data_IF_165366652662
#
_entry.id   IF_165366652662
#
_cell.length_a   1.000
_cell.length_b   1.000
_cell.length_c   1.000
_cell.angle_alpha   90.00
_cell.angle_beta   90.00
_cell.angle_gamma   90.00
#
_symmetry.space_group_name_H-M   'P 1'
#
loop_
_entity.id
_entity.type
_entity.pdbx_description
1 polymer ?
#
# COMPACT_ATOMS: atom_id res chain seq x y z
N UNK A 1 16.59 -4.49 -1.14
CA UNK A 1 15.39 -4.88 -0.60
C UNK A 1 14.09 -4.65 -1.56
N UNK A 2 14.45 -4.40 -2.54
CA UNK A 2 14.10 -4.20 -4.07
C UNK A 2 13.90 -5.77 -4.36
N UNK A 3 14.89 -5.92 -4.94
CA UNK A 3 15.39 -7.41 -4.73
C UNK A 3 14.69 -8.32 -3.97
N UNK A 4 14.11 -8.27 -2.98
CA UNK A 4 13.43 -9.41 -2.04
C UNK A 4 12.02 -9.04 -2.55
N UNK A 5 11.60 -8.05 -3.27
CA UNK A 5 10.19 -7.74 -3.33
C UNK A 5 9.83 -8.62 -4.81
N UNK A 6 11.05 -8.20 -5.96
CA UNK A 6 10.86 -8.95 -6.81
C UNK A 6 11.05 -10.50 -7.25
N UNK A 7 11.54 -10.78 -6.09
CA UNK A 7 12.02 -12.03 -5.92
C UNK A 7 10.67 -13.08 -4.99
N UNK A 8 9.73 -12.55 -4.36
CA UNK A 8 8.90 -12.57 -3.02
C UNK A 8 7.80 -13.70 -4.14
N UNK A 9 7.00 -14.33 -3.42
CA UNK A 9 6.49 -15.31 -3.83
C UNK A 9 4.97 -14.63 -3.55
N UNK A 10 4.07 -14.84 -4.73
CA UNK A 10 2.94 -14.20 -4.54
C UNK A 10 2.06 -14.40 -3.25
N UNK A 11 2.28 -15.29 -2.62
CA UNK A 11 1.52 -15.81 -1.60
C UNK A 11 2.02 -15.20 -0.38
N UNK A 12 3.75 -14.97 -0.35
CA UNK A 12 4.10 -14.17 1.52
C UNK A 12 3.61 -12.90 1.00
N UNK A 13 3.52 -12.02 0.03
CA UNK A 13 3.13 -10.54 0.39
C UNK A 13 1.73 -10.50 -0.04
N UNK A 14 0.61 -11.40 -0.45
CA UNK A 14 -0.81 -12.06 0.33
C UNK A 14 -0.86 -11.54 1.48
N UNK A 15 -0.03 -12.66 2.52
CA UNK A 15 -0.04 -12.95 3.95
C UNK A 15 0.27 -11.64 4.60
N UNK A 16 1.37 -11.22 4.09
CA UNK A 16 1.76 -9.95 4.91
C UNK A 16 0.87 -9.00 4.47
N UNK A 17 0.28 -8.61 3.47
CA UNK A 17 -0.68 -7.79 3.24
C UNK A 17 -2.25 -8.21 3.73
N UNK A 18 -2.62 -9.18 3.92
CA UNK A 18 -4.03 -9.23 4.01
C UNK A 18 -4.32 -10.91 4.86
N UNK A 19 -3.38 -11.62 5.08
CA UNK A 19 -3.27 -12.84 6.25
C UNK A 19 -3.28 -12.22 7.32
N UNK A 20 -2.41 -11.57 7.91
CA UNK A 20 -1.88 -10.68 9.24
C UNK A 20 -3.23 -10.05 9.45
N UNK A 21 -3.43 -8.60 8.76
CA UNK A 21 -4.51 -7.87 9.10
C UNK A 21 -6.42 -9.31 8.98
N UNK A 22 -6.11 -10.25 8.27
CA UNK A 22 -7.65 -10.59 8.95
C UNK A 22 -7.68 -11.68 9.50
N UNK A 23 -6.74 -11.87 9.83
CA UNK A 23 -6.15 -12.94 11.27
C UNK A 23 -6.35 -11.97 12.66
N UNK A 24 -5.31 -10.60 12.45
CA UNK A 24 -5.83 -9.85 13.42
C UNK A 24 -7.46 -9.31 13.68
N UNK A 25 -8.18 -8.91 12.63
CA UNK A 25 -9.27 -8.52 12.60
C UNK A 25 -10.28 -9.61 13.07
N UNK A 26 -10.16 -10.65 12.97
CA UNK A 26 -10.75 -12.16 13.36
C UNK A 26 -10.81 -12.17 14.68
N UNK A 27 -9.52 -12.38 15.32
CA UNK A 27 -9.45 -12.14 16.88
C UNK A 27 -9.77 -11.08 17.38
N UNK A 28 -9.83 -9.75 16.82
CA UNK A 28 -10.19 -8.82 17.07
C UNK A 28 -11.92 -8.57 17.49
N UNK A 29 -12.39 -8.93 16.36
CA UNK A 29 -13.83 -9.54 16.34
C UNK A 29 -14.39 -10.61 17.45
N UNK A 30 -13.69 -11.22 17.14
CA UNK A 30 -13.94 -12.81 18.06
C UNK A 30 -13.68 -12.48 19.50
N UNK A 31 -13.14 -11.58 19.91
CA UNK A 31 -13.05 -11.31 21.43
C UNK A 31 -13.93 -10.11 21.72
N UNK A 32 -14.49 -9.22 20.85
CA UNK A 32 -15.50 -8.53 21.34
C UNK A 32 -16.83 -9.29 21.35
N UNK A 33 -17.16 -9.99 20.17
CA UNK A 33 -18.35 -10.76 20.57
C UNK A 33 -18.33 -11.73 21.54
N UNK A 34 -17.76 -12.37 21.91
CA UNK A 34 -16.94 -12.79 23.41
C UNK A 34 -17.31 -12.50 24.23
N UNK A 35 -17.20 -11.37 24.74
CA UNK A 35 -17.38 -10.29 25.40
C UNK A 35 -18.66 -9.52 25.99
N UNK A 36 -19.28 -9.32 24.50
CA UNK A 36 -20.55 -8.87 24.62
C UNK A 36 -21.64 -9.78 25.42
N UNK A 37 -21.21 -11.21 25.33
CA UNK A 37 -21.96 -12.12 25.13
C UNK A 37 -22.21 -12.97 26.79
N UNK A 38 -20.58 -12.17 27.48
CA UNK A 38 -20.53 -12.63 28.87
C UNK A 38 -20.47 -11.68 29.67
N UNK A 39 -20.67 -10.07 29.25
CA UNK A 39 -20.73 -9.03 30.49
C UNK A 39 -21.61 -7.85 29.95
N UNK A 40 -22.65 -7.47 30.60
CA UNK A 40 -23.90 -6.58 30.15
C UNK A 40 -23.11 -4.74 29.97
N UNK A 41 -22.07 -4.88 30.32
CA UNK A 41 -21.07 -3.85 30.20
C UNK A 41 -19.81 -3.41 30.29
N UNK A 42 -18.99 -4.07 28.97
CA UNK A 42 -17.42 -4.18 28.67
C UNK A 42 -16.68 -3.16 29.19
N UNK A 43 -15.62 -3.68 29.45
CA UNK A 43 -14.71 -2.76 30.26
C UNK A 43 -13.77 -1.72 28.83
N UNK A 44 -14.17 -0.25 28.38
CA UNK A 44 -13.78 -0.03 27.61
C UNK A 44 -11.89 0.37 27.66
N UNK A 45 -11.58 -0.29 28.59
CA UNK A 45 -9.93 -0.22 29.05
C UNK A 45 -9.53 -1.35 27.73
N UNK A 46 -10.21 -2.47 27.89
CA UNK A 46 -9.67 -3.60 26.74
C UNK A 46 -9.75 -3.41 25.80
N UNK A 47 -10.75 -2.46 25.40
CA UNK A 47 -11.07 -2.08 24.02
C UNK A 47 -10.22 -1.40 23.24
N UNK A 48 -9.64 -0.50 24.00
CA UNK A 48 -8.08 0.57 23.81
C UNK A 48 -7.12 -0.60 23.92
N UNK A 49 -6.69 -1.32 24.69
CA UNK A 49 -5.39 -2.31 24.93
C UNK A 49 -5.47 -3.00 23.78
N UNK A 50 -6.50 -3.50 22.86
CA UNK A 50 -6.47 -3.88 21.33
C UNK A 50 -5.97 -3.14 19.69
N UNK A 51 -6.69 -1.81 20.49
CA UNK A 51 -6.74 -1.01 19.08
C UNK A 51 -4.79 -0.44 19.38
N UNK A 52 -4.35 -0.83 20.34
CA UNK A 52 -2.31 -0.44 20.41
C UNK A 52 -1.63 -1.12 19.85
N UNK A 53 -2.45 -2.58 18.62
CA UNK A 53 -1.61 -3.29 17.78
C UNK A 53 -1.93 -3.05 15.96
N UNK A 54 -3.45 -2.12 16.23
CA UNK A 54 -3.34 -1.32 14.38
C UNK A 54 -2.20 -0.49 14.19
N UNK A 55 -1.86 0.49 15.42
CA UNK A 55 -0.64 1.21 13.67
C UNK A 55 0.57 0.12 13.35
N UNK A 56 0.86 -0.66 14.17
CA UNK A 56 1.72 -1.78 13.78
C UNK A 56 1.48 -2.41 12.74
N UNK A 57 -0.07 -3.33 12.43
CA UNK A 57 -0.36 -3.67 11.60
C UNK A 57 -0.62 -2.89 10.26
N UNK A 58 -0.91 -1.37 10.57
CA UNK A 58 -0.83 -0.77 9.54
C UNK A 58 0.58 -0.17 8.57
N UNK A 59 1.75 0.18 9.68
CA UNK A 59 2.96 0.07 9.67
C UNK A 59 3.13 -1.03 8.34
N UNK A 60 3.04 -2.43 8.76
CA UNK A 60 3.09 -3.14 8.28
C UNK A 60 2.98 -3.41 6.95
N UNK A 61 1.22 -3.01 6.49
CA UNK A 61 0.51 -3.12 5.42
C UNK A 61 1.18 -1.86 4.70
N UNK A 62 1.21 -1.00 4.78
CA UNK A 62 1.95 -0.02 3.88
C UNK A 62 3.23 0.07 3.79
N UNK A 63 4.17 -0.50 4.47
CA UNK A 63 5.55 -1.03 4.34
C UNK A 63 5.25 -2.07 3.24
N UNK A 64 4.82 -3.08 3.16
CA UNK A 64 5.04 -3.92 2.17
C UNK A 64 3.87 -3.45 0.47
N UNK A 65 2.92 -3.19 0.98
CA UNK A 65 2.05 -2.33 -0.19
C UNK A 65 3.10 -1.58 -1.45
N UNK A 66 3.22 -0.50 0.02
CA UNK A 66 3.80 0.77 -0.86
C UNK A 66 5.74 0.54 -1.44
N UNK A 67 6.02 -0.60 -0.64
CA UNK A 67 7.11 -1.47 -0.71
C UNK A 67 7.29 -2.18 -1.85
N UNK A 68 5.96 -2.75 -2.84
CA UNK A 68 5.61 -3.48 -3.40
C UNK A 68 5.55 -2.71 -4.85
N UNK A 69 5.01 -1.62 -4.75
CA UNK A 69 4.46 -0.57 -5.88
C UNK A 69 5.97 -0.43 -6.35
N UNK A 70 6.74 0.46 -5.36
CA UNK A 70 8.33 0.96 -5.33
C UNK A 70 9.08 -0.29 -5.75
N UNK A 71 9.20 -1.19 -5.65
CA UNK A 71 9.98 -2.70 -6.26
C UNK A 71 9.88 -2.75 -7.35
N UNK A 72 8.46 -2.38 -8.13
CA UNK A 72 8.32 -2.93 -9.85
C UNK A 72 8.29 -1.52 -10.44
N UNK A 73 8.27 -0.15 -9.99
CA UNK A 73 8.51 1.10 -10.36
C UNK A 73 9.61 1.27 -10.65
N UNK A 74 10.66 0.59 -9.80
CA UNK A 74 12.11 1.31 -9.73
C UNK A 74 12.85 -0.01 -10.03
N UNK A 75 13.02 -0.95 -9.21
CA UNK A 75 13.26 -2.36 -9.73
C UNK A 75 13.51 -2.66 -10.96
N UNK A 76 12.08 -2.45 -11.66
CA UNK A 76 12.17 -2.98 -13.22
C UNK A 76 12.73 -1.91 -13.82
N UNK A 77 13.27 -0.52 -13.23
CA UNK A 77 13.84 0.82 -14.48
C UNK A 77 14.88 -0.24 -15.44
N UNK A 78 16.35 -0.79 -14.81
CA UNK A 78 16.93 -1.11 -15.36
C UNK A 78 16.86 -2.54 -16.70
N UNK A 79 15.59 -2.97 -16.77
CA UNK A 79 14.35 -4.33 -17.65
C UNK A 79 14.23 -3.57 -18.53
N UNK A 80 14.15 -1.64 -18.75
CA UNK A 80 13.25 -1.43 -19.77
C UNK A 80 14.24 -1.20 -20.65
N UNK A 81 14.06 -1.09 -22.08
CA UNK A 81 14.28 -1.24 -23.54
C UNK A 81 14.97 -0.17 -23.43
N UNK A 82 16.29 0.33 -24.34
CA UNK A 82 17.00 1.83 -24.24
C UNK A 82 16.28 2.69 -24.80
N UNK A 83 15.43 2.29 -25.53
CA UNK A 83 14.54 3.63 -26.42
C UNK A 83 13.66 3.85 -25.40
N UNK A 84 13.01 3.25 -24.44
CA UNK A 84 11.87 3.76 -23.86
C UNK A 84 12.61 4.98 -22.43
N UNK A 85 11.67 5.74 -22.28
CA UNK A 85 12.14 6.94 -21.22
C UNK A 85 11.26 7.01 -20.30
N UNK A 86 10.87 6.76 -18.78
CA UNK A 86 9.95 6.09 -17.74
C UNK A 86 10.51 7.65 -16.76
N UNK A 87 9.05 8.46 -16.84
CA UNK A 87 9.42 9.83 -16.09
C UNK A 87 9.16 8.82 -14.41
N UNK A 88 10.27 8.25 -14.15
CA UNK A 88 10.46 8.07 -12.64
C UNK A 88 10.79 9.39 -11.69
N UNK A 89 11.17 10.45 -12.15
CA UNK A 89 10.81 11.89 -11.22
C UNK A 89 9.54 12.22 -10.51
N UNK A 90 8.80 12.07 -11.78
CA UNK A 90 7.58 12.18 -11.65
C UNK A 90 6.49 11.15 -10.51
N UNK A 91 6.94 10.13 -10.75
CA UNK A 91 6.50 8.83 -9.82
C UNK A 91 6.89 8.75 -8.47
N UNK A 92 7.80 9.65 -8.25
CA UNK A 92 8.85 9.42 -7.16
C UNK A 92 7.54 10.76 -6.24
N UNK A 93 7.35 11.58 -6.82
CA UNK A 93 7.17 12.84 -6.34
C UNK A 93 5.39 12.58 -5.92
N UNK A 94 4.72 11.63 -7.13
CA UNK A 94 3.28 11.29 -6.68
C UNK A 94 3.32 10.43 -5.56
N UNK A 95 4.11 9.33 -5.81
CA UNK A 95 4.27 8.43 -4.52
C UNK A 95 4.70 8.96 -3.09
N UNK A 96 4.69 10.30 -2.80
CA UNK A 96 5.35 9.84 -1.54
C UNK A 96 4.05 11.22 -0.97
N UNK A 97 3.23 11.60 -2.10
CA UNK A 97 2.28 12.22 -1.38
C UNK A 97 1.55 11.62 -0.63
N UNK A 98 1.20 10.75 -0.96
CA UNK A 98 0.34 9.49 -0.36
C UNK A 98 0.48 9.25 1.49
N UNK A 99 2.13 8.79 0.94
CA UNK A 99 2.39 8.50 2.16
C UNK A 99 2.76 9.51 3.02
N UNK A 100 3.13 10.63 3.10
CA UNK A 100 2.89 11.95 3.97
C UNK A 100 1.79 12.17 3.98
N UNK A 101 0.55 12.71 3.39
CA UNK A 101 -1.00 12.65 3.95
C UNK A 101 -1.56 11.23 4.28
N UNK A 102 -1.00 10.21 4.67
CA UNK A 102 -1.54 9.02 5.26
C UNK A 102 -0.48 9.60 7.00
N UNK A 103 0.75 9.64 7.03
CA UNK A 103 1.08 9.61 8.04
C UNK A 103 0.68 11.11 9.04
N UNK A 104 0.43 11.89 8.34
CA UNK A 104 0.16 13.56 8.47
C UNK A 104 -1.08 13.69 9.23
N UNK A 105 -2.54 12.73 8.81
CA UNK A 105 -3.56 12.21 8.60
C UNK A 105 -3.77 11.59 10.06
N UNK A 106 -3.22 10.32 10.28
CA UNK A 106 -3.05 9.40 11.46
C UNK A 106 -2.36 10.09 12.59
N UNK A 107 -1.42 10.92 12.31
CA UNK A 107 -1.07 11.78 13.59
C UNK A 107 -1.94 12.61 14.37
N UNK A 108 -2.47 13.32 13.41
CA UNK A 108 -3.89 14.62 13.47
C UNK A 108 -4.96 13.61 14.23
N UNK A 109 -5.11 12.52 13.44
CA UNK A 109 -6.72 11.80 14.07
C UNK A 109 -5.90 11.49 16.01
N UNK A 110 -4.91 10.59 15.82
CA UNK A 110 -4.43 10.22 17.19
C UNK A 110 -4.05 10.88 18.28
N UNK A 111 -3.38 12.05 17.70
CA UNK A 111 -3.96 13.78 18.70
C UNK A 111 -5.07 13.81 19.06
N UNK A 112 -6.39 13.83 18.13
CA UNK A 112 -7.40 14.03 18.38
C UNK A 112 -8.26 13.60 19.61
N UNK A 113 -7.60 12.19 19.16
CA UNK A 113 -9.02 10.78 20.01
C UNK A 113 -7.96 11.14 21.45
N UNK A 114 -6.52 11.23 21.54
CA UNK A 114 -6.01 11.48 22.90
C UNK A 114 -6.42 12.78 23.43
N UNK A 115 -6.94 13.60 22.65
CA UNK A 115 -7.24 14.88 23.83
C UNK A 115 -9.11 14.82 23.97
N UNK A 116 -9.66 14.21 23.71
CA UNK A 116 -11.35 13.43 23.78
C UNK A 116 -11.27 12.80 24.96
N UNK A 117 -10.11 11.80 24.73
CA UNK A 117 -9.87 10.59 26.28
C UNK A 117 -9.57 12.00 27.18
N UNK A 118 -8.57 12.56 27.53
CA UNK A 118 -8.17 13.51 28.25
C UNK A 118 -8.80 15.01 29.17
N UNK A 119 -9.65 14.93 28.03
CA UNK A 119 -10.85 16.59 28.35
C UNK A 119 -12.40 15.68 28.18
N UNK A 120 -12.85 14.58 27.93
CA UNK A 120 -14.15 14.41 28.02
C UNK A 120 -14.52 15.05 27.17
N UNK A 121 -14.08 15.98 26.24
CA UNK A 121 -14.83 17.18 25.09
C UNK A 121 -14.92 16.83 23.69
N UNK A 122 -15.40 17.04 23.33
CA UNK A 122 -15.41 17.32 21.80
C UNK A 122 -15.51 18.51 21.05
N UNK A 123 -14.30 17.83 19.48
CA UNK A 123 -13.75 19.35 19.15
C UNK A 123 -15.30 20.02 18.85
N UNK A 124 -15.14 21.61 19.20
CA UNK A 124 -16.11 22.39 18.81
C UNK A 124 -16.63 22.20 16.83
N UNK A 125 -17.72 22.60 16.37
CA UNK A 125 -18.37 22.27 14.98
C UNK A 125 -17.77 23.33 14.14
N UNK A 126 -16.90 24.52 14.59
CA UNK A 126 -16.33 25.42 13.76
C UNK A 126 -14.93 24.71 13.27
N UNK A 127 -14.19 24.37 14.71
CA UNK A 127 -12.95 23.57 14.30
C UNK A 127 -13.28 22.67 13.79
N UNK A 128 -13.99 21.40 13.62
CA UNK A 128 -14.37 20.53 12.61
C UNK A 128 -14.67 20.69 11.30
N UNK A 129 -15.58 21.71 11.37
CA UNK A 129 -15.42 22.13 9.75
C UNK A 129 -14.40 22.89 9.25
N UNK A 130 -13.43 23.80 9.48
CA UNK A 130 -12.81 24.34 9.11
C UNK A 130 -11.76 22.95 8.72
N UNK A 131 -11.37 22.00 9.58
CA UNK A 131 -10.44 21.23 9.39
C UNK A 131 -10.80 20.27 7.89
N UNK A 132 -12.21 19.87 7.99
CA UNK A 132 -12.67 18.78 6.86
C UNK A 132 -12.71 19.26 5.39
N UNK A 133 -12.95 21.31 5.37
CA UNK A 133 -12.20 22.19 4.30
C UNK A 133 -11.16 21.47 3.67
N UNK A 134 -10.24 21.53 4.96
CA UNK A 134 -8.10 21.27 4.33
C UNK A 134 -8.30 19.67 3.76
N UNK A 135 -8.73 18.75 4.89
CA UNK A 135 -8.77 17.67 4.46
C UNK A 135 -9.22 16.53 3.02
N UNK A 136 -10.55 17.60 2.99
CA UNK A 136 -10.84 16.72 1.35
C UNK A 136 -10.04 17.14 0.26
N UNK A 137 -9.19 18.19 0.46
CA UNK A 137 -8.08 18.47 -0.99
C UNK A 137 -7.37 17.83 -0.88
N UNK A 138 -6.91 17.75 0.34
CA UNK A 138 -5.48 16.93 0.63
C UNK A 138 -5.76 15.55 0.13
N UNK A 139 -7.25 15.03 0.55
CA UNK A 139 -7.69 13.19 0.46
C UNK A 139 -7.59 13.21 -0.68
N UNK A 140 -8.08 14.16 -1.84
CA UNK A 140 -8.19 13.88 -3.54
C UNK A 140 -6.44 14.30 -4.20
N UNK A 141 -6.08 14.64 -3.52
CA UNK A 141 -4.40 15.17 -3.93
C UNK A 141 -3.73 13.33 -3.83
N UNK A 142 -3.98 13.20 -2.52
CA UNK A 142 -3.33 11.77 -2.27
C UNK A 142 -3.70 10.98 -2.99
N UNK A 143 -5.22 10.59 -3.31
CA UNK A 143 -6.17 9.35 -4.33
C UNK A 143 -5.76 9.60 -5.53
N UNK A 144 -5.28 10.78 -6.08
CA UNK A 144 -4.54 11.35 -7.26
C UNK A 144 -3.22 10.84 -7.36
N UNK A 145 -2.08 10.45 -6.33
CA UNK A 145 -0.98 10.04 -5.95
C UNK A 145 -1.00 9.13 -6.52
N UNK A 146 -1.76 8.36 -6.10
CA UNK A 146 -2.18 6.58 -6.13
C UNK A 146 -2.77 5.93 -6.95
N UNK A 147 -3.53 6.86 -7.43
CA UNK A 147 -3.77 6.35 -8.95
C UNK A 147 -2.83 6.66 -10.19
N UNK A 148 -2.14 7.90 -10.00
CA UNK A 148 -0.59 7.85 -10.76
C UNK A 148 -0.37 7.08 -10.28
N UNK A 149 0.31 6.54 -9.48
CA UNK A 149 1.45 5.32 -9.17
C UNK A 149 0.88 4.13 -9.38
N UNK A 150 -0.22 3.30 -9.50
CA UNK A 150 -1.17 2.23 -10.06
C UNK A 150 -0.40 2.86 -11.95
N UNK A 151 -1.17 4.10 -12.46
CA UNK A 151 -0.76 3.71 -13.73
C UNK A 151 1.11 3.90 -14.08
N UNK A 152 2.05 4.12 -13.16
CA UNK A 152 3.36 4.13 -13.26
C UNK A 152 3.52 2.82 -13.42
N UNK A 153 3.09 2.12 -12.31
CA UNK A 153 3.57 0.59 -12.34
C UNK A 153 3.27 -0.45 -13.09
N UNK A 154 1.48 -0.45 -13.68
CA UNK A 154 1.52 -0.60 -14.68
C UNK A 154 1.81 -0.68 -15.76
N UNK A 155 2.03 0.73 -16.19
CA UNK A 155 3.29 0.99 -17.72
C UNK A 155 4.35 0.35 -17.67
N UNK A 156 5.33 0.38 -16.26
CA UNK A 156 6.56 -0.22 -16.27
C UNK A 156 6.18 -1.85 -16.29
N UNK A 157 5.84 -1.90 -15.76
CA UNK A 157 5.59 -3.84 -15.48
C UNK A 157 5.45 -3.82 -16.94
N UNK A 158 4.45 -3.45 -17.79
CA UNK A 158 3.92 -4.17 -19.04
C UNK A 158 4.76 -3.55 -20.05
N UNK A 159 5.42 -2.45 -20.17
CA UNK A 159 6.72 -2.27 -21.12
C UNK A 159 7.96 -3.08 -20.94
N UNK A 160 8.06 -3.45 -19.35
CA UNK A 160 9.31 -4.62 -19.55
C UNK A 160 8.84 -5.88 -20.04
N UNK A 161 7.33 -5.85 -19.80
CA UNK A 161 7.02 -7.68 -20.31
C UNK A 161 6.57 -7.36 -21.68
N UNK A 162 6.58 -6.32 -22.72
CA UNK A 162 6.41 -6.24 -24.01
C UNK A 162 7.61 -5.88 -24.88
N UNK A 163 9.26 -5.42 -23.70
CA UNK A 163 9.95 -5.26 -24.39
C UNK A 163 9.79 -3.91 -25.53
N UNK A 164 8.71 -2.86 -25.30
CA UNK A 164 8.21 -1.54 -25.98
C UNK A 164 7.76 -0.59 -25.39
N UNK A 165 8.13 0.44 -25.73
CA UNK A 165 6.83 1.41 -25.49
C UNK A 165 5.23 1.19 -25.46
N UNK A 166 4.36 1.17 -24.48
CA UNK A 166 3.34 0.82 -24.51
C UNK A 166 2.26 1.67 -24.32
N UNK A 167 1.12 2.01 -25.04
CA UNK A 167 -0.15 2.80 -24.66
C UNK A 167 -0.96 2.45 -23.46
N UNK A 168 -2.11 2.91 -22.75
CA UNK A 168 -3.02 2.87 -21.76
C UNK A 168 -3.87 1.18 -22.30
N UNK A 169 -4.79 1.80 -23.20
CA UNK A 169 -4.70 0.07 -23.78
C UNK A 169 -3.82 -1.00 -23.69
N UNK A 170 -2.90 -1.09 -23.70
CA UNK A 170 -2.40 -2.20 -23.57
C UNK A 170 -1.53 -2.58 -22.35
N UNK A 171 -1.58 -1.86 -21.37
CA UNK A 171 -1.41 -2.07 -19.92
C UNK A 171 -2.35 -1.77 -19.00
N UNK A 172 -3.86 -1.37 -19.49
CA UNK A 172 -5.28 -0.95 -18.15
C UNK A 172 -5.48 -2.38 -17.83
N UNK A 173 -5.38 -3.58 -18.22
CA UNK A 173 -5.43 -4.43 -17.84
C UNK A 173 -4.95 -4.96 -16.26
N UNK A 174 -3.75 -5.02 -16.54
CA UNK A 174 -2.35 -5.06 -15.55
C UNK A 174 -2.58 -3.67 -14.29
N UNK A 175 -3.39 -2.23 -14.98
CA UNK A 175 -3.80 -1.18 -13.84
C UNK A 175 -4.53 -1.59 -13.21
N UNK A 176 -5.47 -2.04 -13.52
CA UNK A 176 -6.80 -2.83 -12.51
C UNK A 176 -6.60 -4.26 -11.93
N UNK A 177 -5.68 -4.64 -12.16
CA UNK A 177 -5.28 -5.92 -11.45
C UNK A 177 -4.41 -5.02 -9.84
N UNK A 178 -3.56 -4.11 -10.36
CA UNK A 178 -3.40 -3.70 -9.41
C UNK A 178 -3.61 -2.52 -8.32
N UNK A 179 -5.37 -2.14 -8.63
CA UNK A 179 -5.74 -1.89 -8.02
C UNK A 179 -7.02 -2.35 -6.99
N UNK A 180 -7.32 -3.50 -8.25
CA UNK A 180 -7.74 -5.09 -7.37
C UNK A 180 -6.55 -5.76 -6.47
N UNK A 181 -5.94 -5.32 -5.94
CA UNK A 181 -4.56 -6.02 -5.74
C UNK A 181 -5.17 -7.58 -4.85
N UNK A 182 -6.02 -7.64 -4.36
CA UNK A 182 -6.31 -8.85 -3.55
C UNK A 182 -6.27 -10.41 -4.85
N UNK A 183 -6.41 -9.89 -6.08
CA UNK A 183 -6.26 -10.77 -7.25
C UNK A 183 -4.96 -10.89 -8.03
N UNK A 184 -4.85 -9.25 -8.26
CA UNK A 184 -3.91 -8.89 -8.82
C UNK A 184 -2.36 -9.55 -8.07
N UNK A 185 -2.12 -9.50 -7.13
CA UNK A 185 -0.82 -10.21 -6.32
C UNK A 185 -0.63 -11.76 -7.05
N UNK A 186 -1.70 -12.03 -7.12
CA UNK A 186 -1.69 -13.90 -7.73
C UNK A 186 -1.25 -13.72 -9.61
N UNK A 187 -1.68 -12.89 -9.84
CA UNK A 187 -1.57 -12.78 -11.24
C UNK A 187 0.00 -12.08 -11.65
N UNK A 188 0.00 -11.28 -11.19
CA UNK A 188 1.34 -10.09 -11.77
C UNK A 188 2.60 -10.52 -11.01
N UNK A 189 2.29 -10.66 -9.27
CA UNK A 189 3.82 -11.25 -9.30
C UNK A 189 4.59 -12.34 -9.69
N UNK A 190 4.15 -13.56 -9.92
CA UNK A 190 4.68 -14.58 -10.72
C UNK A 190 5.17 -14.17 -12.38
N UNK A 191 4.55 -13.61 -12.81
CA UNK A 191 5.23 -13.12 -14.05
C UNK A 191 6.44 -12.10 -14.08
N UNK A 192 6.08 -10.73 -12.51
CA UNK A 192 7.58 -10.10 -12.48
C UNK A 192 8.70 -11.46 -11.35
N UNK A 193 8.33 -12.50 -11.04
CA UNK A 193 9.23 -13.63 -10.75
C UNK A 193 10.16 -13.52 -11.56
N UNK A 194 9.81 -14.26 -13.02
CA UNK A 194 9.92 -14.49 -14.56
C UNK A 194 10.88 -14.07 -14.51
N UNK A 195 10.69 -12.38 -14.95
CA UNK A 195 11.23 -11.11 -15.12
C UNK A 195 12.64 -11.19 -14.91
N UNK A 196 12.26 -11.19 -13.17
CA UNK A 196 13.56 -11.35 -12.29
C UNK A 196 14.35 -12.22 -12.17
N UNK A 197 14.27 -13.77 -12.92
CA UNK A 197 15.24 -14.64 -12.91
C UNK A 197 16.04 -14.51 -14.23
N UNK A 198 15.29 -14.26 -15.50
CA UNK A 198 16.01 -13.75 -16.49
C UNK A 198 17.09 -13.22 -16.67
N UNK A 199 17.20 -12.21 -15.94
CA UNK A 199 18.64 -11.49 -15.41
C UNK A 199 19.75 -12.38 -14.88
N UNK A 200 19.70 -13.65 -14.12
CA UNK A 200 20.81 -14.13 -13.29
C UNK A 200 21.65 -15.27 -14.36
N UNK A 201 20.45 -15.48 -15.75
CA UNK A 201 21.10 -16.26 -16.98
C UNK A 201 21.58 -15.50 -17.59
N UNK A 202 21.13 -14.29 -18.03
CA UNK A 202 22.11 -13.63 -18.77
C UNK A 202 23.52 -12.97 -18.15
N UNK A 203 23.48 -12.64 -17.10
CA UNK A 203 24.85 -12.14 -16.30
C UNK A 203 25.58 -13.50 -16.38
N UNK A 204 25.20 -14.71 -15.92
CA UNK A 204 25.97 -15.93 -15.80
C UNK A 204 26.47 -16.62 -17.30
N UNK A 205 26.22 -15.88 -18.41
CA UNK A 205 26.41 -16.46 -20.25
C UNK A 205 27.58 -15.18 -20.61
N UNK A 206 27.71 -13.93 -19.72
CA UNK A 206 28.62 -13.07 -20.02
C UNK A 206 30.01 -13.22 -19.27
N UNK A 207 29.63 -14.21 -18.49
CA UNK A 207 30.76 -14.24 -17.29
C UNK A 207 31.49 -15.82 -17.73
N UNK A 208 30.93 -16.55 -18.93
CA UNK A 208 31.34 -17.62 -19.08
C UNK A 208 32.18 -17.68 -20.15
#
# INVERSE_FOLDING_TARGET
MIDRFLKAKHWQLFTLMFGIPILFQIVMMGTMFSKINSETNPDPTEIFNMFKFFPIIMILYMGVFFGWFWSIAIGLQKKIPENVTMKTKKFKVFFFIPLVYILCISIFIGGMISGIMQTGTGPSGGFVAGIVGVIIPLHLLSMFGIFYSLYFVAKTFKTVELQKEVNFGEFAGEFFMLWFYFIGIWIIQPKINKMSENENTIDNKELS
#
